data_IF_515964309999
#
_entry.id   IF_515964309999
#
_cell.length_a   1.000
_cell.length_b   1.000
_cell.length_c   1.000
_cell.angle_alpha   90.00
_cell.angle_beta   90.00
_cell.angle_gamma   90.00
#
_symmetry.space_group_name_H-M   'P 1'
#
loop_
_entity.id
_entity.type
_entity.pdbx_description
1 polymer ?
#
# COMPACT_ATOMS: atom_id res chain seq x y z
N UNK A 1 -12.70 -14.82 -9.83
CA UNK A 1 -13.86 -15.77 -9.14
C UNK A 1 -13.25 -16.78 -8.58
N UNK A 2 -12.06 -17.71 -8.64
CA UNK A 2 -11.43 -19.15 -8.05
C UNK A 2 -11.14 -18.24 -6.88
N UNK A 3 -10.65 -17.19 -6.92
CA UNK A 3 -9.39 -16.99 -5.27
C UNK A 3 -10.66 -15.70 -4.54
N UNK A 4 -11.45 -15.41 -4.90
CA UNK A 4 -12.37 -14.21 -4.44
C UNK A 4 -13.98 -15.09 -3.97
N UNK A 5 -14.29 -16.46 -4.33
CA UNK A 5 -15.04 -16.96 -3.88
C UNK A 5 -16.69 -16.20 -4.84
N UNK A 6 -16.03 -15.20 -5.68
CA UNK A 6 -17.97 -14.72 -6.26
C UNK A 6 -18.02 -15.22 -7.39
N UNK A 7 -19.16 -15.65 -7.79
CA UNK A 7 -19.86 -16.31 -8.54
C UNK A 7 -19.87 -15.03 -9.69
N UNK A 8 -19.38 -15.99 -10.95
CA UNK A 8 -19.63 -15.19 -12.07
C UNK A 8 -20.68 -14.88 -13.05
N UNK A 9 -20.99 -13.75 -13.30
CA UNK A 9 -22.37 -12.88 -13.43
C UNK A 9 -22.74 -14.36 -14.62
N UNK A 10 -22.27 -14.89 -15.82
CA UNK A 10 -22.86 -15.99 -16.31
C UNK A 10 -22.88 -17.16 -16.21
N UNK A 11 -22.50 -17.95 -14.88
CA UNK A 11 -22.53 -18.65 -14.56
C UNK A 11 -24.38 -19.15 -14.06
N UNK A 12 -25.29 -18.38 -14.14
CA UNK A 12 -26.40 -18.27 -13.96
C UNK A 12 -27.13 -19.00 -15.39
N UNK A 13 -26.19 -19.51 -15.81
CA UNK A 13 -26.84 -20.11 -17.43
C UNK A 13 -26.38 -21.56 -17.38
N UNK A 14 -26.55 -22.11 -16.34
CA UNK A 14 -25.90 -23.51 -15.92
C UNK A 14 -24.92 -23.97 -17.11
N UNK A 15 -23.89 -23.21 -17.39
CA UNK A 15 -22.31 -23.80 -17.89
C UNK A 15 -21.30 -23.47 -16.23
N UNK A 16 -20.07 -24.31 -16.94
CA UNK A 16 -19.11 -24.30 -15.94
C UNK A 16 -18.25 -23.01 -16.26
N UNK A 17 -17.32 -22.09 -15.18
CA UNK A 17 -16.61 -21.22 -15.21
C UNK A 17 -16.18 -20.62 -16.55
N UNK A 18 -15.11 -21.85 -16.73
CA UNK A 18 -14.03 -21.74 -18.01
C UNK A 18 -15.38 -21.16 -19.13
N UNK A 19 -16.06 -22.25 -19.39
CA UNK A 19 -17.38 -21.87 -20.51
C UNK A 19 -17.96 -20.54 -20.21
N UNK A 20 -17.84 -20.07 -18.93
CA UNK A 20 -18.32 -18.48 -18.81
C UNK A 20 -17.53 -17.84 -19.08
N UNK A 21 -16.28 -17.75 -18.80
CA UNK A 21 -15.07 -16.62 -19.37
C UNK A 21 -15.04 -16.95 -20.44
N UNK A 22 -15.07 -18.01 -21.45
CA UNK A 22 -14.67 -18.04 -23.05
C UNK A 22 -16.25 -17.07 -23.58
N UNK A 23 -17.28 -17.40 -23.28
CA UNK A 23 -18.39 -16.58 -23.40
C UNK A 23 -18.33 -15.06 -23.60
N UNK A 24 -17.63 -14.77 -22.01
CA UNK A 24 -17.61 -12.96 -21.91
C UNK A 24 -16.48 -12.59 -22.98
N UNK A 25 -15.15 -13.49 -22.77
CA UNK A 25 -14.37 -13.00 -23.89
C UNK A 25 -15.41 -12.90 -25.17
N UNK A 26 -15.98 -13.51 -25.76
CA UNK A 26 -16.34 -13.57 -27.21
C UNK A 26 -17.48 -12.28 -27.18
N UNK A 27 -18.45 -12.07 -26.19
CA UNK A 27 -19.42 -11.35 -26.16
C UNK A 27 -18.80 -9.69 -25.49
N UNK A 28 -17.52 -9.80 -25.39
CA UNK A 28 -16.34 -8.40 -24.60
C UNK A 28 -15.89 -8.25 -26.29
N UNK A 29 -15.32 -8.66 -27.65
CA UNK A 29 -14.33 -9.05 -28.43
C UNK A 29 -15.22 -7.84 -28.99
N UNK A 30 -16.33 -7.31 -29.66
CA UNK A 30 -16.81 -6.32 -30.08
C UNK A 30 -16.75 -4.68 -29.72
N UNK A 31 -16.08 -4.52 -28.23
CA UNK A 31 -15.99 -3.71 -27.59
C UNK A 31 -14.44 -3.43 -27.33
N UNK A 32 -13.82 -4.54 -27.15
CA UNK A 32 -12.30 -4.60 -27.12
C UNK A 32 -11.82 -4.55 -28.38
N UNK A 33 -12.26 -4.64 -29.12
CA UNK A 33 -11.38 -4.32 -30.79
C UNK A 33 -12.18 -2.98 -31.46
N UNK A 34 -12.96 -1.99 -30.18
CA UNK A 34 -12.66 -1.24 -30.89
C UNK A 34 -12.43 -0.08 -29.69
N UNK A 35 -11.76 -0.09 -28.47
CA UNK A 35 -11.11 0.15 -27.55
C UNK A 35 -9.85 1.26 -27.98
N UNK A 36 -9.30 2.68 -27.33
CA UNK A 36 -8.45 2.75 -27.64
C UNK A 36 -7.27 2.77 -26.80
N UNK A 37 -7.62 2.27 -25.75
CA UNK A 37 -6.61 1.82 -24.63
C UNK A 37 -7.43 0.57 -24.02
N UNK A 38 -6.76 -0.71 -23.52
CA UNK A 38 -6.53 -1.46 -23.14
C UNK A 38 -5.67 -2.03 -21.98
N UNK A 39 -6.11 -2.06 -20.71
CA UNK A 39 -5.20 -2.15 -19.32
C UNK A 39 -5.28 -3.58 -18.99
N UNK A 40 -4.60 -4.82 -19.33
CA UNK A 40 -4.64 -5.63 -18.55
C UNK A 40 -3.97 -5.65 -16.92
N UNK A 41 -4.67 -5.70 -16.13
CA UNK A 41 -4.87 -5.22 -14.53
C UNK A 41 -4.25 -7.00 -13.83
N UNK A 42 -4.02 -7.94 -14.18
CA UNK A 42 -4.03 -8.91 -13.60
C UNK A 42 -2.36 -9.37 -12.79
N UNK A 43 -1.74 -8.30 -13.10
CA UNK A 43 -0.56 -7.74 -12.92
C UNK A 43 -0.30 -6.93 -11.93
N UNK A 44 -1.29 -5.68 -11.89
CA UNK A 44 -0.96 -4.63 -11.46
C UNK A 44 -1.61 -4.32 -9.65
N UNK A 45 -0.93 -3.50 -8.83
CA UNK A 45 -1.58 -3.24 -7.46
C UNK A 45 -2.29 -2.25 -8.05
N UNK A 46 -3.74 -2.22 -7.37
CA UNK A 46 -4.38 -0.39 -7.16
C UNK A 46 -3.72 0.51 -7.75
N UNK A 47 -2.12 0.90 -7.10
CA UNK A 47 -1.46 1.97 -7.67
C UNK A 47 -0.84 2.07 -8.94
N UNK A 48 0.03 1.27 -9.30
CA UNK A 48 0.04 0.65 -10.25
C UNK A 48 -0.59 1.35 -11.13
N UNK A 49 -1.97 0.42 -11.29
CA UNK A 49 -3.77 0.65 -12.47
C UNK A 49 -3.88 2.17 -12.40
N UNK A 50 -3.45 3.43 -11.15
CA UNK A 50 -3.95 4.51 -10.84
C UNK A 50 -3.07 5.27 -11.82
N UNK A 51 -1.54 4.85 -11.83
CA UNK A 51 -0.59 5.78 -12.32
C UNK A 51 -0.55 5.14 -13.72
N UNK A 52 -1.09 4.14 -13.91
CA UNK A 52 -1.17 3.65 -15.70
C UNK A 52 -2.48 4.55 -16.04
N UNK A 53 -3.49 4.76 -15.15
CA UNK A 53 -4.52 5.33 -15.99
C UNK A 53 -4.56 6.88 -16.25
N UNK A 54 -3.73 7.47 -15.16
CA UNK A 54 -3.39 8.59 -15.07
C UNK A 54 -2.06 9.10 -16.27
N UNK A 55 -1.02 8.25 -16.50
CA UNK A 55 -0.19 8.69 -17.28
C UNK A 55 -1.20 8.45 -19.31
N UNK A 56 -1.73 7.39 -19.26
CA UNK A 56 -2.74 7.34 -20.80
C UNK A 56 -3.40 8.01 -20.58
N UNK A 57 -4.10 8.71 -19.54
CA UNK A 57 -5.61 9.54 -20.11
C UNK A 57 -5.52 11.22 -19.79
N UNK A 58 -4.61 11.56 -18.96
CA UNK A 58 -3.72 12.64 -18.36
C UNK A 58 -2.45 13.11 -19.35
N UNK A 59 -2.09 12.42 -19.86
CA UNK A 59 -0.96 12.45 -20.49
C UNK A 59 0.60 12.49 -19.26
N UNK A 60 1.81 12.59 -19.65
CA UNK A 60 2.87 12.69 -18.32
C UNK A 60 2.61 14.25 -18.15
N UNK A 61 2.21 13.92 -16.45
CA UNK A 61 2.18 14.86 -15.61
C UNK A 61 3.31 14.95 -15.15
N UNK A 62 4.00 16.41 -14.83
CA UNK A 62 5.35 16.16 -14.60
C UNK A 62 4.74 16.72 -12.78
N UNK A 63 4.19 15.31 -11.99
CA UNK A 63 4.00 15.28 -10.92
C UNK A 63 4.74 14.99 -9.84
N UNK A 64 5.14 15.36 -8.82
CA UNK A 64 5.77 14.65 -8.19
C UNK A 64 5.97 13.45 -7.76
N UNK A 65 6.50 12.63 -7.28
CA UNK A 65 6.32 11.11 -7.53
C UNK A 65 5.08 11.13 -5.70
N UNK A 66 4.73 10.24 -6.06
CA UNK A 66 3.65 10.24 -4.86
C UNK A 66 4.45 8.86 -3.76
N UNK A 67 4.32 9.18 -2.35
CA UNK A 67 5.01 8.56 -1.58
C UNK A 67 3.83 8.12 -0.73
N UNK A 68 4.04 6.56 -0.42
CA UNK A 68 3.11 6.04 0.27
C UNK A 68 3.66 5.36 1.41
N UNK A 69 2.89 4.88 2.30
CA UNK A 69 3.05 4.73 3.69
C UNK A 69 2.35 3.89 4.18
N UNK A 70 2.62 2.59 4.24
CA UNK A 70 1.55 1.23 4.56
C UNK A 70 1.70 0.77 5.86
N UNK A 71 0.85 0.44 6.67
CA UNK A 71 0.80 -0.41 8.21
C UNK A 71 0.61 -1.51 7.54
N UNK A 72 1.33 -3.04 8.28
CA UNK A 72 0.89 -4.09 8.43
C UNK A 72 1.58 -5.04 9.48
N UNK A 73 0.74 -6.36 9.63
CA UNK A 73 1.46 -6.92 10.53
C UNK A 73 2.07 -7.83 10.15
N UNK A 74 3.06 -8.66 10.23
CA UNK A 74 3.87 -9.14 10.06
C UNK A 74 3.12 -11.13 10.20
N UNK A 75 1.94 -11.26 10.96
CA UNK A 75 0.89 -12.43 10.97
C UNK A 75 0.27 -12.49 10.08
N UNK A 76 -0.01 -11.33 9.15
CA UNK A 76 -0.64 -11.47 7.71
C UNK A 76 -0.13 -11.67 6.81
N UNK A 77 1.42 -11.10 6.65
CA UNK A 77 2.37 -11.83 5.48
C UNK A 77 2.91 -10.29 5.27
N UNK A 78 3.77 -10.28 4.71
CA UNK A 78 5.10 -9.10 3.82
C UNK A 78 3.73 -8.84 2.83
N UNK A 79 3.36 -7.05 2.24
CA UNK A 79 2.94 -6.92 1.52
C UNK A 79 4.02 -6.76 0.18
N UNK A 80 3.37 -7.70 -0.93
CA UNK A 80 3.83 -7.71 -2.15
C UNK A 80 4.76 -6.45 -3.43
N UNK A 81 3.90 -5.47 -2.85
CA UNK A 81 3.70 -4.35 -3.83
C UNK A 81 4.86 -3.52 -2.66
N UNK A 82 5.41 -3.75 -1.60
CA UNK A 82 6.21 -2.94 -1.08
C UNK A 82 7.76 -2.68 -1.72
N UNK A 83 7.63 -1.23 -1.99
CA UNK A 83 9.57 -1.78 -1.85
C UNK A 83 10.58 -1.50 -1.38
N UNK A 84 10.35 -0.58 -0.11
CA UNK A 84 11.01 -0.84 1.55
C UNK A 84 10.55 -1.07 2.35
N UNK A 85 11.07 -2.39 3.19
CA UNK A 85 9.54 -3.08 4.16
C UNK A 85 10.91 -2.77 5.82
N UNK A 86 10.45 -1.87 6.52
CA UNK A 86 10.67 -1.63 7.65
C UNK A 86 10.10 -2.52 9.18
N UNK A 87 10.89 -3.21 9.71
CA UNK A 87 10.38 -3.97 10.92
C UNK A 87 10.36 -3.70 12.16
N UNK A 88 9.35 -3.01 12.43
CA UNK A 88 8.69 -2.12 13.67
C UNK A 88 9.28 -3.38 15.15
N UNK A 89 9.31 -5.04 14.87
CA UNK A 89 9.13 -5.84 15.87
C UNK A 89 10.09 -5.49 17.35
N UNK A 90 11.08 -5.39 17.01
CA UNK A 90 11.97 -4.84 17.82
C UNK A 90 11.59 -3.89 18.95
N UNK A 91 11.00 -3.12 18.98
CA UNK A 91 10.57 -1.61 19.15
C UNK A 91 9.73 -2.27 20.29
N UNK A 92 9.62 -1.35 21.76
CA UNK A 92 9.30 -1.46 22.71
C UNK A 92 7.29 -1.63 22.26
N UNK A 93 6.39 -2.93 23.13
CA UNK A 93 5.21 -3.10 22.60
C UNK A 93 4.23 -2.76 23.31
N UNK A 94 3.18 -1.68 22.87
CA UNK A 94 1.90 -1.55 23.96
C UNK A 94 0.93 -1.87 24.05
N UNK A 95 1.37 -3.65 23.58
CA UNK A 95 0.24 -4.43 23.48
C UNK A 95 0.58 -5.58 25.54
N UNK A 96 1.67 -5.25 25.71
CA UNK A 96 1.39 -6.27 27.12
C UNK A 96 1.58 -5.08 28.34
N UNK A 97 0.84 -3.19 27.89
CA UNK A 97 0.06 -2.87 29.06
C UNK A 97 -1.10 -3.49 28.41
N UNK A 98 -1.78 -3.71 30.18
CA UNK A 98 -3.20 -3.92 29.95
C UNK A 98 -4.29 -2.54 29.26
N UNK A 99 -3.98 -1.03 29.92
CA UNK A 99 -4.21 0.02 29.48
C UNK A 99 -4.12 -0.03 28.14
N UNK A 100 -3.37 -0.15 27.55
CA UNK A 100 -2.61 -0.11 25.62
C UNK A 100 -3.61 -0.56 24.64
N UNK A 101 -3.86 -1.83 25.34
CA UNK A 101 -3.76 -3.02 24.63
C UNK A 101 -5.07 -2.94 23.75
N UNK A 102 -6.34 -1.98 24.18
CA UNK A 102 -7.42 -2.34 23.54
C UNK A 102 -7.41 -1.14 22.33
N UNK A 103 -6.88 0.15 22.44
CA UNK A 103 -6.22 0.95 21.59
C UNK A 103 -5.39 0.65 20.13
N UNK A 104 -5.39 1.31 19.20
CA UNK A 104 -4.47 1.73 17.76
C UNK A 104 -3.35 2.57 18.09
N UNK A 105 -2.58 2.07 16.84
CA UNK A 105 -1.52 3.43 17.05
C UNK A 105 -1.65 5.02 16.49
N UNK A 106 -2.99 5.15 16.56
CA UNK A 106 -3.47 6.42 16.21
C UNK A 106 -4.20 6.87 17.23
N UNK A 107 -4.09 6.20 18.25
CA UNK A 107 -4.97 6.69 19.71
C UNK A 107 -3.85 7.07 20.46
N UNK A 108 -4.38 8.51 21.26
CA UNK A 108 -3.13 9.48 21.96
C UNK A 108 -2.43 8.11 22.82
N UNK A 109 -2.98 7.50 23.86
CA UNK A 109 -2.46 6.97 25.07
C UNK A 109 -1.13 6.21 24.23
N UNK A 110 -1.27 5.18 22.86
CA UNK A 110 -0.24 4.77 22.50
C UNK A 110 0.67 5.66 22.15
N UNK A 111 0.14 6.47 21.26
CA UNK A 111 0.93 7.54 20.66
C UNK A 111 1.92 8.16 21.71
N UNK A 112 1.43 8.38 22.83
CA UNK A 112 2.00 9.03 24.19
C UNK A 112 3.11 8.02 24.55
N UNK A 113 2.87 6.67 24.68
CA UNK A 113 3.65 5.63 25.02
C UNK A 113 5.04 5.42 24.25
N UNK A 114 4.90 5.46 22.93
CA UNK A 114 6.04 5.28 21.97
C UNK A 114 6.50 6.46 21.96
N UNK A 115 5.80 7.64 21.90
CA UNK A 115 6.45 8.91 21.84
C UNK A 115 7.77 9.26 22.63
N UNK A 116 7.22 8.38 23.94
CA UNK A 116 8.35 8.76 24.85
C UNK A 116 9.54 7.29 25.20
N UNK A 117 9.46 6.78 24.06
CA UNK A 117 10.98 5.95 24.28
C UNK A 117 11.53 6.30 22.84
N UNK A 118 13.00 6.48 23.70
CA UNK A 118 14.32 7.30 22.93
C UNK A 118 14.32 6.24 21.64
N UNK A 119 14.47 4.99 21.49
CA UNK A 119 14.47 4.11 20.38
C UNK A 119 13.38 4.16 19.15
N UNK A 120 11.95 4.32 20.05
CA UNK A 120 11.22 4.80 18.63
C UNK A 120 11.53 5.90 18.21
N UNK A 121 11.81 7.04 18.45
CA UNK A 121 11.69 8.09 17.85
C UNK A 121 13.45 7.79 17.18
N UNK A 122 14.42 7.47 17.56
CA UNK A 122 16.03 7.12 16.53
C UNK A 122 15.22 6.39 15.55
N UNK A 123 14.38 5.22 15.43
CA UNK A 123 13.89 4.71 14.65
C UNK A 123 13.29 5.37 13.35
N UNK A 124 12.61 6.32 13.56
CA UNK A 124 11.85 7.20 12.82
C UNK A 124 12.83 8.18 12.01
N UNK A 125 13.40 8.96 12.72
CA UNK A 125 14.82 9.68 12.22
C UNK A 125 15.23 8.83 11.58
N UNK A 126 15.70 7.62 11.95
CA UNK A 126 16.80 6.99 10.77
C UNK A 126 15.96 6.67 9.52
N UNK A 127 14.51 6.11 9.29
CA UNK A 127 13.66 5.92 8.11
C UNK A 127 13.41 7.28 7.42
N UNK A 128 12.93 8.31 8.28
CA UNK A 128 13.04 9.60 7.39
C UNK A 128 14.33 10.65 6.84
N UNK A 129 15.35 10.58 7.64
CA UNK A 129 16.63 10.37 6.65
C UNK A 129 17.29 9.50 5.47
N UNK A 130 16.93 8.38 5.97
CA UNK A 130 16.77 7.67 4.51
C UNK A 130 15.88 7.77 3.73
N UNK A 131 14.90 8.16 3.55
CA UNK A 131 13.86 8.99 2.71
C UNK A 131 14.09 9.57 1.52
N UNK A 132 14.84 11.11 2.49
CA UNK A 132 14.78 11.98 2.52
C UNK A 132 16.20 12.20 1.58
N UNK A 133 16.84 11.08 1.60
CA UNK A 133 18.13 11.16 0.99
C UNK A 133 17.79 10.23 -0.59
N UNK A 134 17.49 9.59 -0.19
CA UNK A 134 16.58 8.79 -2.03
C UNK A 134 16.13 8.81 -2.21
N UNK A 135 14.83 9.53 -2.37
CA UNK A 135 13.80 10.23 -2.88
C UNK A 135 14.18 10.82 -3.75
N UNK A 136 14.84 11.82 -3.93
CA UNK A 136 15.22 12.60 -5.38
C UNK A 136 16.08 11.58 -6.26
N UNK A 137 16.84 10.74 -6.14
CA UNK A 137 17.12 9.77 -6.65
C UNK A 137 16.02 9.12 -7.48
N UNK A 138 15.01 8.28 -6.84
CA UNK A 138 13.97 7.80 -7.59
C UNK A 138 13.07 8.59 -8.54
N UNK A 139 12.91 9.78 -7.80
CA UNK A 139 11.99 10.57 -8.72
C UNK A 139 12.92 10.69 -10.39
N UNK A 140 13.95 11.27 -10.09
CA UNK A 140 15.30 11.20 -11.60
C UNK A 140 14.96 10.60 -12.16
N UNK A 141 14.25 8.75 -11.52
CA UNK A 141 14.66 7.46 -12.70
C UNK A 141 12.77 7.67 -13.22
N UNK A 142 11.81 8.82 -13.40
CA UNK A 142 11.04 8.80 -13.44
C UNK A 142 9.93 7.63 -13.15
N UNK A 143 10.11 6.79 -11.79
CA UNK A 143 9.41 6.57 -10.72
C UNK A 143 7.96 7.43 -10.33
N UNK A 144 6.71 6.51 -10.48
CA UNK A 144 5.21 7.57 -10.34
C UNK A 144 5.08 7.60 -8.94
N UNK A 145 5.45 6.44 -8.35
CA UNK A 145 5.38 5.88 -6.87
C UNK A 145 5.95 5.50 -6.19
N UNK A 146 6.22 5.30 -5.05
CA UNK A 146 7.05 4.10 -4.05
C UNK A 146 6.31 3.81 -2.81
N UNK A 147 6.07 2.35 -2.42
CA UNK A 147 5.96 2.00 -1.19
C UNK A 147 6.57 1.87 -0.16
N UNK A 148 6.72 2.16 0.98
CA UNK A 148 7.41 2.35 2.47
C UNK A 148 6.27 1.47 3.07
N UNK A 149 6.28 0.21 3.79
CA UNK A 149 5.55 -0.65 4.52
C UNK A 149 6.57 -0.55 5.74
N UNK A 150 5.23 -0.37 6.63
CA UNK A 150 6.08 -0.81 8.44
C UNK A 150 5.62 -1.96 8.89
N UNK A 151 6.39 -2.88 9.50
CA UNK A 151 5.71 -4.09 10.01
C UNK A 151 5.71 -4.32 11.80
N UNK A 152 4.84 -4.35 11.88
CA UNK A 152 4.88 -4.92 13.40
C UNK A 152 4.35 -6.33 14.01
N UNK A 153 3.98 -6.90 15.12
CA UNK A 153 3.83 -8.23 15.00
C UNK A 153 1.70 -8.39 14.29
N UNK A 154 1.46 -7.45 14.77
CA UNK A 154 -0.17 -7.46 14.72
C UNK A 154 -0.44 -6.61 13.65
N UNK A 155 -0.16 -5.65 13.60
CA UNK A 155 -0.27 -4.07 12.98
C UNK A 155 -1.39 -3.27 13.11
N UNK A 156 -1.04 -3.20 14.23
CA UNK A 156 -2.06 -2.50 15.34
C UNK A 156 -1.56 -1.63 16.03
N UNK A 157 -0.85 -1.44 16.49
CA UNK A 157 -0.06 -0.24 17.32
C UNK A 157 1.20 0.78 16.60
N UNK A 158 2.41 -0.45 16.77
CA UNK A 158 3.70 0.37 16.43
C UNK A 158 3.85 0.95 14.91
N UNK A 159 3.53 -0.14 13.88
CA UNK A 159 3.44 0.00 12.79
C UNK A 159 2.32 1.28 12.31
N UNK A 160 1.68 1.56 12.86
CA UNK A 160 0.17 2.45 12.43
C UNK A 160 0.72 3.67 13.11
N UNK A 161 1.09 3.98 14.09
CA UNK A 161 1.54 5.10 14.64
C UNK A 161 3.24 5.54 14.03
N UNK A 162 4.34 4.77 13.42
CA UNK A 162 5.39 4.67 12.82
C UNK A 162 5.31 5.37 11.13
N UNK A 163 4.07 4.77 10.97
CA UNK A 163 3.63 5.25 9.71
C UNK A 163 2.85 6.56 9.15
N UNK A 164 1.77 6.55 10.33
CA UNK A 164 1.09 8.10 10.34
C UNK A 164 2.30 9.25 10.42
N UNK A 165 2.89 9.09 11.38
CA UNK A 165 3.85 9.89 11.63
C UNK A 165 5.04 10.00 10.40
N UNK A 166 5.73 9.38 9.59
CA UNK A 166 6.40 9.47 8.76
C UNK A 166 5.62 10.37 7.32
N UNK A 167 4.51 9.89 7.37
CA UNK A 167 3.88 10.59 6.43
C UNK A 167 3.59 11.87 6.95
N UNK A 168 2.92 11.65 7.85
CA UNK A 168 2.91 13.66 8.12
C UNK A 168 3.95 14.29 7.99
N UNK A 169 5.54 13.63 8.28
CA UNK A 169 6.73 14.55 8.28
C UNK A 169 6.66 14.92 7.09
N UNK A 170 6.95 13.59 6.20
CA UNK A 170 7.09 13.60 5.05
C UNK A 170 6.50 14.73 3.81
N UNK A 171 5.16 15.34 4.19
CA UNK A 171 3.73 16.27 4.20
C UNK A 171 4.33 17.41 4.45
N UNK A 172 4.85 17.50 5.21
CA UNK A 172 6.03 19.39 5.76
C UNK A 172 7.11 19.55 5.01
N UNK A 173 7.92 18.37 5.05
CA UNK A 173 8.96 18.13 3.92
C UNK A 173 9.15 18.86 2.59
N UNK A 174 8.04 18.06 1.95
CA UNK A 174 7.92 18.15 1.00
C UNK A 174 6.15 18.74 0.09
N UNK A 175 6.01 20.05 0.77
CA UNK A 175 5.02 21.36 0.29
C UNK A 175 5.66 21.63 -1.19
#
# INVERSE_FOLDING_TARGET
>A
FSETRRLHPLIKQNIALDQAIALEKKLLEPIASRAHLYINTSQLSPHQLADLVRERILGKTSGSMVVVFESFGFKHGVPQDADYVFDARFLPNPFWDKELKGYTGLDKPVQDFLASQPIVTKFIWQINSFMMTWLPHLERNNRSYITIAIGCTGGKHRSVYIAELLANNMRKERK
#
